data_IF_042719185336
#
_entry.id   IF_042719185336
#
_cell.length_a   1.000
_cell.length_b   1.000
_cell.length_c   1.000
_cell.angle_alpha   90.00
_cell.angle_beta   90.00
_cell.angle_gamma   90.00
#
_symmetry.space_group_name_H-M   'P 1'
#
loop_
_entity.id
_entity.type
_entity.pdbx_description
1 polymer ?
#
# COMPACT_ATOMS: atom_id res chain seq x y z
N UNK A 1 2.61 15.38 -21.75
CA UNK A 1 2.95 14.50 -21.02
C UNK A 1 4.37 15.02 -20.30
N UNK A 2 4.25 15.11 -18.85
CA UNK A 2 5.62 15.06 -18.52
C UNK A 2 5.92 14.17 -17.23
N UNK A 3 6.80 13.80 -17.09
CA UNK A 3 7.06 13.11 -15.39
C UNK A 3 6.15 13.26 -14.51
N UNK A 4 6.12 14.48 -13.74
CA UNK A 4 5.03 15.21 -12.50
C UNK A 4 3.78 14.34 -13.08
N UNK A 5 2.85 14.73 -14.45
CA UNK A 5 1.67 14.49 -14.91
C UNK A 5 1.51 12.79 -14.94
N UNK A 6 2.47 12.45 -15.37
CA UNK A 6 2.17 10.56 -15.17
C UNK A 6 2.00 10.26 -13.97
N UNK A 7 3.06 11.03 -13.34
CA UNK A 7 2.89 10.34 -11.72
C UNK A 7 1.92 10.79 -10.79
N UNK A 8 1.48 11.96 -10.50
CA UNK A 8 0.25 12.48 -10.15
C UNK A 8 -1.21 11.59 -10.87
N UNK A 9 -1.59 11.18 -12.30
CA UNK A 9 -2.00 10.17 -12.67
C UNK A 9 -2.07 8.66 -11.95
N UNK A 10 -0.66 8.04 -11.83
CA UNK A 10 -0.64 6.96 -11.37
C UNK A 10 -0.71 7.11 -9.84
N UNK A 11 -0.67 8.12 -8.84
CA UNK A 11 -1.53 7.76 -7.56
C UNK A 11 -2.98 7.78 -7.58
N UNK A 12 -3.80 8.79 -8.62
CA UNK A 12 -4.64 8.78 -8.48
C UNK A 12 -5.68 7.41 -9.26
N UNK A 13 -4.85 6.38 -9.97
CA UNK A 13 -5.54 5.47 -10.10
C UNK A 13 -5.54 4.96 -9.32
N UNK A 14 -4.30 4.57 -8.56
CA UNK A 14 -4.06 3.95 -7.13
C UNK A 14 -4.83 4.17 -6.22
N UNK A 15 -5.40 5.03 -6.09
CA UNK A 15 -6.38 5.86 -5.13
C UNK A 15 -7.77 5.22 -5.26
N UNK A 16 -8.16 5.13 -6.85
CA UNK A 16 -9.09 4.96 -7.53
C UNK A 16 -9.20 3.67 -7.35
N UNK A 17 -8.63 2.93 -7.34
CA UNK A 17 -8.82 1.15 -7.42
C UNK A 17 -9.35 0.81 -5.72
N UNK A 18 -8.52 1.61 -5.57
CA UNK A 18 -9.07 1.30 -3.37
C UNK A 18 -10.17 1.36 -3.10
N UNK A 19 -11.15 2.32 -3.84
CA UNK A 19 -12.48 2.15 -4.04
C UNK A 19 -13.32 0.88 -3.58
N UNK A 20 -13.08 0.14 -4.55
CA UNK A 20 -13.25 -1.17 -4.34
C UNK A 20 -13.48 -1.79 -2.75
N UNK A 21 -13.17 -1.69 -2.07
CA UNK A 21 -12.72 -1.66 -0.51
C UNK A 21 -13.76 -0.84 -0.09
N UNK A 22 -14.19 0.23 -0.19
CA UNK A 22 -14.36 1.40 0.54
C UNK A 22 -15.26 0.50 1.77
N UNK A 23 -16.10 -0.34 1.59
CA UNK A 23 -16.90 -0.85 2.56
C UNK A 23 -16.62 -2.41 3.22
N UNK A 24 -15.47 -2.73 2.95
CA UNK A 24 -14.73 -3.97 3.22
C UNK A 24 -14.32 -3.93 5.46
N UNK A 25 -14.71 -4.40 6.12
CA UNK A 25 -14.15 -4.24 7.37
C UNK A 25 -13.36 -4.11 7.54
N UNK A 26 -12.51 -3.94 8.74
CA UNK A 26 -10.89 -3.66 8.89
C UNK A 26 -10.34 -4.72 9.14
N UNK A 27 -11.17 -5.80 10.34
CA UNK A 27 -10.83 -6.85 10.49
C UNK A 27 -10.50 -7.68 9.24
N UNK A 28 -11.39 -7.60 8.29
CA UNK A 28 -11.59 -8.54 7.13
C UNK A 28 -10.36 -8.03 6.03
N UNK A 29 -9.72 -6.79 5.89
CA UNK A 29 -8.74 -6.65 5.44
C UNK A 29 -6.92 -6.98 6.30
N UNK A 30 -7.23 -7.09 7.54
CA UNK A 30 -6.15 -7.69 8.28
C UNK A 30 -6.04 -9.04 8.06
N UNK A 31 -6.93 -9.68 7.85
CA UNK A 31 -6.98 -10.97 7.87
C UNK A 31 -6.67 -11.56 6.69
N UNK A 32 -7.31 -10.94 5.49
CA UNK A 32 -6.25 -11.24 4.26
C UNK A 32 -4.59 -10.74 4.55
N UNK A 33 -4.35 -9.50 4.44
CA UNK A 33 -3.12 -9.38 4.27
C UNK A 33 -2.27 -9.97 5.40
N UNK A 34 -2.60 -10.35 6.60
CA UNK A 34 -1.60 -11.11 7.73
C UNK A 34 -1.74 -12.80 7.01
N UNK A 35 -2.71 -13.29 6.10
CA UNK A 35 -2.61 -14.94 5.98
C UNK A 35 -2.24 -14.57 3.97
N UNK A 36 -2.25 -13.97 3.39
CA UNK A 36 -2.22 -13.67 2.11
C UNK A 36 -1.07 -13.28 1.53
N UNK A 37 -0.46 -12.16 2.48
CA UNK A 37 0.33 -10.79 2.70
C UNK A 37 2.05 -11.66 2.44
N UNK A 38 2.48 -11.36 1.29
CA UNK A 38 4.10 -12.12 1.40
C UNK A 38 5.30 -11.86 2.14
N UNK A 39 4.85 -10.05 2.42
CA UNK A 39 6.32 -10.06 3.60
C UNK A 39 6.05 -11.04 5.34
N UNK A 40 4.23 -10.70 5.64
CA UNK A 40 4.06 -11.61 6.64
C UNK A 40 4.49 -12.99 6.82
N UNK A 41 4.40 -13.90 5.14
CA UNK A 41 5.17 -14.97 4.88
C UNK A 41 6.69 -15.26 5.64
N UNK A 42 7.34 -13.88 4.79
CA UNK A 42 8.45 -14.13 4.92
C UNK A 42 8.97 -13.72 6.76
N UNK A 43 8.66 -13.06 7.38
CA UNK A 43 8.68 -12.83 8.75
C UNK A 43 8.18 -14.33 9.48
N UNK A 44 7.32 -14.91 9.19
CA UNK A 44 6.78 -15.98 9.51
C UNK A 44 7.64 -17.26 9.46
N UNK A 45 8.19 -17.39 8.38
CA UNK A 45 9.17 -18.60 8.29
C UNK A 45 10.74 -18.45 8.49
N UNK A 46 11.06 -17.01 9.24
CA UNK A 46 12.56 -16.22 9.03
C UNK A 46 13.27 -16.28 7.29
N UNK A 47 12.47 -16.31 6.92
CA UNK A 47 13.30 -16.48 5.26
C UNK A 47 13.71 -15.21 4.48
N UNK A 48 15.25 -14.62 4.91
CA UNK A 48 15.43 -14.07 4.17
C UNK A 48 15.59 -13.95 3.17
N UNK A 49 15.13 -12.63 1.83
CA UNK A 49 15.39 -12.63 0.57
C UNK A 49 16.96 -13.02 0.76
N UNK A 50 17.31 -13.72 -0.74
CA UNK A 50 18.65 -12.98 -1.40
C UNK A 50 18.91 -12.03 -1.62
N UNK A 51 18.30 -10.85 -1.71
CA UNK A 51 18.64 -9.43 -1.52
C UNK A 51 18.81 -8.72 -0.25
N UNK A 52 18.49 -9.60 0.98
CA UNK A 52 18.05 -9.05 2.06
C UNK A 52 20.03 -7.96 2.21
N UNK A 53 20.92 -8.17 2.11
CA UNK A 53 21.90 -7.84 2.52
C UNK A 53 22.18 -6.50 1.54
N UNK A 54 21.61 -6.66 0.51
CA UNK A 54 21.50 -5.19 -0.54
C UNK A 54 20.81 -3.99 -0.26
N UNK A 55 22.05 -2.59 -0.12
CA UNK A 55 21.37 -1.56 0.09
C UNK A 55 20.21 -0.83 -0.99
N UNK A 56 19.16 -1.41 -1.15
CA UNK A 56 17.83 -0.95 -1.50
C UNK A 56 17.61 0.61 -1.29
N UNK A 57 17.02 1.85 -1.65
CA UNK A 57 16.06 2.83 -1.68
C UNK A 57 14.52 1.63 -1.68
N UNK A 58 13.56 2.98 -0.58
CA UNK A 58 12.24 1.72 -0.39
C UNK A 58 11.54 1.78 -2.08
N UNK A 59 11.85 2.61 -2.91
CA UNK A 59 10.96 2.12 -4.22
C UNK A 59 11.25 0.65 -4.54
N UNK A 60 12.65 0.83 -4.49
CA UNK A 60 13.38 -0.42 -5.04
C UNK A 60 13.19 -1.56 -4.25
N UNK A 61 12.98 -1.44 -3.02
CA UNK A 61 12.56 -2.46 -1.85
C UNK A 61 11.00 -2.70 -2.19
N UNK A 62 10.21 -1.58 -2.53
CA UNK A 62 9.00 -1.93 -2.76
C UNK A 62 8.54 -3.18 -3.98
N UNK A 63 9.55 -2.34 -4.95
CA UNK A 63 9.46 -2.88 -6.34
C UNK A 63 9.86 -4.91 -5.98
N UNK A 64 10.25 -4.90 -5.23
CA UNK A 64 10.95 -6.57 -4.90
C UNK A 64 10.44 -7.39 -4.29
N UNK A 65 10.11 -6.66 -3.09
CA UNK A 65 9.08 -7.16 -2.08
C UNK A 65 7.97 -7.81 -2.44
N UNK A 66 7.44 -6.84 -3.53
CA UNK A 66 6.25 -6.84 -3.12
C UNK A 66 5.57 -7.42 -4.63
N UNK A 67 6.60 -7.67 -5.68
CA UNK A 67 6.31 -8.42 -6.88
C UNK A 67 5.74 -9.80 -6.52
N UNK A 68 4.78 -9.64 -6.88
CA UNK A 68 3.88 -11.31 -6.93
C UNK A 68 2.77 -10.82 -5.99
N UNK A 69 2.68 -10.02 -4.99
CA UNK A 69 2.30 -10.53 -3.67
C UNK A 69 0.58 -9.95 -3.85
N UNK A 70 -0.18 -11.11 -4.03
CA UNK A 70 -1.59 -11.25 -4.43
C UNK A 70 -2.38 -10.09 -3.56
N UNK A 71 -2.01 -9.42 -2.68
CA UNK A 71 -2.51 -8.50 -1.53
C UNK A 71 -2.00 -7.07 -1.36
N UNK A 72 -1.42 -6.75 -2.70
CA UNK A 72 -0.72 -5.35 -2.22
C UNK A 72 -2.24 -4.20 -2.31
N UNK A 73 -3.19 -4.16 -2.70
CA UNK A 73 -4.13 -3.15 -2.75
C UNK A 73 -5.10 -3.17 -1.68
N UNK A 74 -5.15 -4.66 -1.04
CA UNK A 74 -5.93 -4.72 0.63
C UNK A 74 -5.07 -4.04 1.70
N UNK A 75 -3.85 -4.64 1.37
CA UNK A 75 -2.67 -3.90 2.43
C UNK A 75 -2.35 -2.41 2.13
N UNK A 76 -2.62 -1.49 1.50
CA UNK A 76 -2.64 -0.43 1.05
C UNK A 76 -3.83 0.17 1.78
N UNK A 77 -4.82 -0.60 1.39
CA UNK A 77 -6.09 0.03 1.58
C UNK A 77 -6.16 0.14 3.35
N UNK A 78 -5.95 -0.87 4.01
CA UNK A 78 -5.48 -1.81 5.64
C UNK A 78 -4.63 -0.30 6.35
N UNK A 79 -3.56 -0.03 5.69
CA UNK A 79 -2.30 1.03 6.30
C UNK A 79 -3.30 2.55 6.16
N UNK A 80 -3.83 2.58 4.60
CA UNK A 80 -4.30 4.59 4.66
C UNK A 80 -5.13 4.44 5.65
N UNK A 81 -5.86 3.67 6.45
CA UNK A 81 -6.96 3.59 7.19
C UNK A 81 -6.81 3.55 8.77
N UNK A 82 -5.27 2.78 9.12
CA UNK A 82 -4.74 2.35 10.38
C UNK A 82 -4.32 3.37 10.44
N UNK A 83 -3.13 3.86 9.72
CA UNK A 83 -1.78 4.55 10.17
C UNK A 83 -1.28 5.79 9.15
N UNK A 84 -2.11 5.50 8.07
CA UNK A 84 -1.93 6.81 6.65
C UNK A 84 -0.59 7.47 6.18
N UNK A 85 -0.18 8.25 6.91
CA UNK A 85 1.11 8.87 6.57
C UNK A 85 1.96 8.53 7.54
N UNK A 86 2.00 7.62 8.73
CA UNK A 86 2.56 7.85 10.00
C UNK A 86 3.50 6.22 10.15
N UNK A 87 3.42 5.73 9.31
CA UNK A 87 4.39 4.48 9.48
C UNK A 87 5.40 4.59 8.32
N UNK A 88 6.52 3.79 8.70
CA UNK A 88 7.92 3.84 7.73
C UNK A 88 7.52 2.61 6.83
N UNK A 89 8.49 2.63 6.01
CA UNK A 89 8.88 1.48 4.86
C UNK A 89 7.72 1.03 3.99
N UNK A 90 7.85 0.24 3.50
CA UNK A 90 7.31 -0.37 1.99
C UNK A 90 5.89 -0.68 3.04
N UNK A 91 4.50 -0.83 2.30
CA UNK A 91 2.88 -1.23 2.08
C UNK A 91 2.56 -0.89 0.72
N UNK A 92 2.19 -1.90 0.62
CA UNK A 92 1.18 -2.38 -0.44
C UNK A 92 2.03 -1.64 -1.93
N UNK A 93 2.77 -2.17 -2.08
CA UNK A 93 4.09 -2.07 -2.89
C UNK A 93 4.23 -0.55 -3.27
N UNK A 94 4.03 0.41 -2.40
CA UNK A 94 4.70 1.51 -2.11
C UNK A 94 5.37 2.27 -1.37
N UNK A 95 6.32 2.80 -1.68
CA UNK A 95 7.62 3.87 -1.00
C UNK A 95 6.54 4.63 0.31
N UNK A 96 7.12 5.19 1.26
CA UNK A 96 7.08 5.81 1.82
C UNK A 96 6.40 7.51 1.24
N UNK A 97 7.04 8.14 0.65
CA UNK A 97 7.25 8.68 0.22
C UNK A 97 5.44 8.86 -1.15
N UNK A 98 5.73 7.61 -2.23
CA UNK A 98 4.82 7.40 -2.84
C UNK A 98 3.23 7.26 -1.88
N UNK A 99 3.34 6.80 -1.15
CA UNK A 99 2.34 6.43 0.31
C UNK A 99 1.34 7.74 0.31
N UNK A 100 2.60 8.51 0.70
CA UNK A 100 1.93 9.80 1.26
C UNK A 100 1.11 10.68 0.47
N UNK A 101 1.77 10.61 -1.16
CA UNK A 101 1.23 11.21 -2.19
C UNK A 101 -0.72 10.20 -2.07
N UNK A 102 -0.34 8.97 -2.07
CA UNK A 102 -1.69 8.46 -2.62
C UNK A 102 -2.84 8.43 -1.44
N UNK A 103 -1.86 8.73 -0.45
CA UNK A 103 -3.12 9.17 0.74
C UNK A 103 -3.47 10.09 0.76
N UNK A 104 -3.21 11.50 0.38
CA UNK A 104 -3.80 12.70 -0.16
C UNK A 104 -4.97 12.63 -1.07
N UNK A 105 -4.88 11.57 -2.17
CA UNK A 105 -5.46 11.50 -3.00
C UNK A 105 -7.06 11.09 -2.57
N UNK A 106 -6.73 9.46 -1.66
CA UNK A 106 -7.63 8.56 -0.95
C UNK A 106 -8.55 9.32 0.05
N UNK A 107 -7.69 10.36 0.70
CA UNK A 107 -8.32 10.83 1.53
C UNK A 107 -9.25 12.14 1.11
N UNK A 108 -9.04 12.76 0.35
CA UNK A 108 -9.70 13.56 -0.90
C UNK A 108 -11.40 13.04 -1.28
N UNK A 109 -10.93 11.42 -1.85
CA UNK A 109 -11.74 10.37 -1.71
C UNK A 109 -12.88 10.16 -1.31
N UNK A 110 -12.20 9.86 -0.07
CA UNK A 110 -13.24 9.69 0.95
C UNK A 110 -14.41 10.41 1.93
N UNK A 111 -13.61 11.81 1.79
CA UNK A 111 -14.28 12.95 2.13
C UNK A 111 -15.39 13.10 1.34
N UNK A 112 -15.01 13.20 0.24
CA UNK A 112 -15.95 13.41 -0.95
C UNK A 112 -17.68 13.33 -1.09
N UNK A 113 -17.97 11.79 -0.12
CA UNK A 113 -18.85 10.93 0.04
C UNK A 113 -19.52 11.00 0.84
N UNK A 114 -19.03 11.74 2.39
CA UNK A 114 -20.07 11.49 3.42
C UNK A 114 -21.19 11.50 3.68
N UNK A 115 -21.34 11.46 5.08
CA UNK A 115 -20.53 10.93 6.80
C UNK A 115 -20.59 9.74 6.87
N UNK A 116 -19.65 9.43 7.74
CA UNK A 116 -19.84 7.60 8.49
C UNK A 116 -20.59 8.01 9.35
N UNK A 117 -21.48 6.41 9.54
CA UNK A 117 -22.32 6.31 10.61
C UNK A 117 -22.42 5.40 11.51
#
# INVERSE_FOLDING_TARGET
MNRDEFRDNYFEVVAADLDRYATVPDDVLLEIVTTDGTCMWLVANDDDPEWADEELNDRELAARLCAGCPVQRECLEHELRTAGESTVGVWGALSEEDRREVYRVWLARRQGGGPQA
#
